data_IF_493947492487
#
_entry.id   IF_493947492487
#
_cell.length_a   1.000
_cell.length_b   1.000
_cell.length_c   1.000
_cell.angle_alpha   90.00
_cell.angle_beta   90.00
_cell.angle_gamma   90.00
#
_symmetry.space_group_name_H-M   'P 1'
#
loop_
_entity.id
_entity.type
_entity.pdbx_description
1 polymer ?
#
# COMPACT_ATOMS: atom_id res chain seq x y z
N UNK A 1 6.60 2.29 5.62
CA UNK A 1 5.47 2.45 4.83
C UNK A 1 4.47 1.40 4.48
N UNK A 2 3.31 1.45 4.71
CA UNK A 2 2.06 0.98 4.72
C UNK A 2 1.95 0.41 3.24
N UNK A 3 1.49 -0.91 2.82
CA UNK A 3 1.18 -1.19 1.23
C UNK A 3 0.06 -1.55 1.80
N UNK A 4 -0.58 -0.95 0.68
CA UNK A 4 -2.16 -1.27 -0.13
C UNK A 4 -2.09 -2.23 -1.00
N UNK A 5 -3.53 -3.16 -0.79
CA UNK A 5 -4.11 -3.83 -1.89
C UNK A 5 -3.23 -3.88 -3.58
N UNK A 6 -3.65 -2.92 -4.11
CA UNK A 6 -3.26 -2.31 -5.13
C UNK A 6 -1.95 -2.30 -5.60
N UNK A 7 -0.58 -1.96 -4.77
CA UNK A 7 0.73 -2.21 -4.91
C UNK A 7 0.89 -3.67 -4.63
N UNK A 8 0.65 -4.16 -4.34
CA UNK A 8 0.98 -5.64 -3.89
C UNK A 8 0.62 -6.45 -4.85
N UNK A 9 -0.77 -6.08 -5.65
CA UNK A 9 -1.66 -6.72 -6.67
C UNK A 9 -0.82 -6.57 -8.18
N UNK A 10 -0.35 -5.12 -7.72
CA UNK A 10 0.42 -4.63 -9.64
C UNK A 10 1.67 -5.40 -9.21
N UNK A 11 2.85 -5.45 -8.27
CA UNK A 11 3.95 -5.73 -7.73
C UNK A 11 4.26 -7.50 -7.99
N UNK A 12 2.63 -8.45 -7.79
CA UNK A 12 2.50 -9.84 -7.82
C UNK A 12 2.56 -9.64 -9.74
N UNK A 13 2.00 -9.12 -10.13
CA UNK A 13 1.12 -8.62 -11.81
C UNK A 13 3.02 -8.25 -12.04
N UNK A 14 3.74 -8.35 -11.90
CA UNK A 14 5.10 -8.02 -12.64
C UNK A 14 5.42 -6.39 -13.32
N UNK A 15 4.04 -5.89 -12.83
CA UNK A 15 3.86 -3.76 -13.24
C UNK A 15 5.45 -3.10 -12.81
N UNK A 16 5.95 -2.48 -13.94
CA UNK A 16 6.88 -2.34 -13.62
C UNK A 16 7.61 -0.73 -13.24
N UNK A 17 6.39 -0.29 -12.90
CA UNK A 17 6.43 0.53 -11.61
C UNK A 17 6.50 0.37 -10.39
N UNK A 18 6.01 -0.49 -9.99
CA UNK A 18 5.56 -1.76 -8.93
C UNK A 18 6.66 -2.22 -8.19
N UNK A 19 7.44 -2.72 -9.75
CA UNK A 19 8.66 -3.64 -9.42
C UNK A 19 10.00 -2.84 -8.60
N UNK A 20 9.84 -1.73 -9.59
CA UNK A 20 11.18 -0.65 -9.26
C UNK A 20 10.75 -0.15 -8.15
N UNK A 21 9.69 0.26 -7.41
CA UNK A 21 9.20 1.02 -6.38
C UNK A 21 9.64 -0.10 -5.33
N UNK A 22 9.52 -1.42 -5.27
CA UNK A 22 10.01 -2.34 -4.41
C UNK A 22 11.34 -2.37 -3.94
N UNK A 23 12.17 -2.32 -5.53
CA UNK A 23 13.78 -2.10 -5.39
C UNK A 23 14.20 -1.17 -4.67
N UNK A 24 13.58 -0.15 -4.83
CA UNK A 24 13.90 1.18 -4.42
C UNK A 24 13.75 1.22 -2.69
N UNK A 25 12.33 0.76 -2.00
CA UNK A 25 11.91 0.65 -0.65
C UNK A 25 13.31 -0.53 0.02
N UNK A 26 13.37 -1.87 -0.73
CA UNK A 26 14.79 -2.58 0.01
C UNK A 26 15.95 -1.96 0.27
N UNK A 27 16.20 -1.10 -1.07
CA UNK A 27 17.20 -0.73 -1.08
C UNK A 27 17.61 0.33 -0.08
N UNK A 28 16.56 1.33 0.24
CA UNK A 28 17.03 2.46 1.47
C UNK A 28 16.62 1.81 2.59
N UNK A 29 16.18 0.34 2.93
CA UNK A 29 15.82 -0.42 3.93
C UNK A 29 14.41 0.02 4.90
N UNK A 30 13.43 1.02 4.37
CA UNK A 30 11.99 0.81 4.79
C UNK A 30 11.78 0.11 4.75
N UNK A 31 11.45 0.11 6.30
CA UNK A 31 10.42 -0.68 6.82
C UNK A 31 8.79 -1.12 6.19
N UNK A 32 8.88 -2.20 5.22
CA UNK A 32 7.16 -2.65 4.54
C UNK A 32 6.43 -3.19 6.04
N UNK A 33 5.19 -2.42 5.73
CA UNK A 33 4.06 -3.25 6.36
C UNK A 33 2.68 -3.54 5.45
N UNK A 34 2.26 -4.89 5.80
CA UNK A 34 1.30 -5.22 5.23
C UNK A 34 0.18 -4.86 6.20
N UNK A 35 -1.09 -4.21 5.99
CA UNK A 35 -1.65 -4.69 6.83
C UNK A 35 -2.61 -5.91 6.77
N UNK A 36 -3.26 -6.47 7.90
CA UNK A 36 -4.12 -7.32 8.01
C UNK A 36 -5.06 -7.40 7.36
N UNK A 37 -5.94 -6.42 6.96
CA UNK A 37 -7.06 -6.25 5.80
C UNK A 37 -6.53 -6.55 4.46
N UNK A 38 -5.33 -6.05 4.44
CA UNK A 38 -4.01 -6.09 2.80
C UNK A 38 -4.44 -7.64 2.53
N UNK A 39 -3.98 -8.21 3.39
CA UNK A 39 -3.98 -10.16 3.34
C UNK A 39 -5.20 -10.47 3.40
N UNK A 40 -6.33 -10.38 3.84
CA UNK A 40 -7.69 -10.69 3.74
C UNK A 40 -7.40 -10.73 2.34
N UNK A 41 -7.69 -9.31 1.52
CA UNK A 41 -8.38 -8.68 0.77
C UNK A 41 -7.46 -9.40 -0.71
N UNK A 42 -6.07 -9.84 -0.67
CA UNK A 42 -5.79 -10.97 -0.98
C UNK A 42 -5.99 -12.22 -1.39
N UNK A 43 -6.54 -12.74 -0.23
CA UNK A 43 -6.99 -14.23 0.30
C UNK A 43 -8.50 -14.21 -0.39
N UNK A 44 -9.53 -13.15 -0.32
CA UNK A 44 -10.76 -13.52 -0.98
C UNK A 44 -10.95 -12.85 -2.45
N UNK A 45 -9.98 -11.91 -2.86
CA UNK A 45 -9.71 -11.08 -4.27
C UNK A 45 -10.84 -9.87 -3.88
N UNK A 46 -10.97 -9.12 -2.89
CA UNK A 46 -12.18 -7.75 -2.71
C UNK A 46 -10.96 -6.64 -2.74
N UNK A 47 -11.02 -5.68 -3.18
CA UNK A 47 -10.06 -4.15 -3.21
C UNK A 47 -11.07 -3.27 -2.79
N UNK A 48 -11.23 -3.48 -1.55
CA UNK A 48 -12.33 -2.02 -0.54
C UNK A 48 -11.55 -1.76 0.82
N UNK A 49 -10.11 -2.17 1.21
CA UNK A 49 -10.67 -1.97 2.53
C UNK A 49 -9.35 -1.00 2.51
N UNK A 50 -9.79 0.31 2.22
CA UNK A 50 -9.27 1.47 1.84
C UNK A 50 -9.15 1.97 3.40
N UNK A 51 -10.52 2.51 4.17
CA UNK A 51 -10.53 2.47 5.23
C UNK A 51 -9.62 2.14 6.26
N UNK A 52 -9.53 0.86 6.69
CA UNK A 52 -8.83 -0.09 7.45
C UNK A 52 -7.16 0.11 7.22
N UNK A 53 -7.03 0.32 5.48
CA UNK A 53 -5.45 0.60 5.53
C UNK A 53 -5.07 1.72 6.02
N UNK A 54 -6.05 2.40 5.64
CA UNK A 54 -5.63 4.13 6.44
C UNK A 54 -5.93 4.12 7.85
N UNK A 55 -6.62 3.57 8.06
CA UNK A 55 -6.39 3.23 10.11
C UNK A 55 -4.84 3.01 10.08
N UNK A 56 -4.46 2.10 9.48
CA UNK A 56 -2.82 1.30 10.01
C UNK A 56 -2.16 1.98 9.42
N UNK A 57 -1.92 2.67 8.66
CA UNK A 57 -1.08 4.58 8.34
C UNK A 57 -1.30 5.70 9.05
N UNK A 58 -2.68 5.54 9.91
CA UNK A 58 -2.64 6.63 10.92
C UNK A 58 -1.81 6.56 12.34
N UNK A 59 -2.02 4.77 12.90
CA UNK A 59 -1.72 4.32 13.64
C UNK A 59 -0.24 4.12 13.48
N UNK A 60 0.53 3.92 12.67
CA UNK A 60 2.10 3.86 12.44
C UNK A 60 2.77 4.60 12.06
N UNK A 61 1.68 5.94 11.60
CA UNK A 61 2.36 7.18 11.77
C UNK A 61 3.22 7.49 9.87
N UNK A 62 2.92 6.30 9.24
CA UNK A 62 3.47 5.67 7.65
C UNK A 62 2.53 6.06 6.64
N UNK A 63 3.13 6.63 5.62
CA UNK A 63 2.39 6.84 4.50
C UNK A 63 1.91 5.69 3.81
N UNK A 64 0.54 5.51 2.73
CA UNK A 64 0.12 4.83 2.26
C UNK A 64 1.11 4.53 0.73
N UNK A 65 1.32 3.43 0.21
CA UNK A 65 2.06 3.21 -0.85
C UNK A 65 1.09 2.50 -1.72
N UNK A 66 0.33 3.52 -2.91
CA UNK A 66 -0.67 2.93 -3.40
C UNK A 66 -1.00 3.70 -4.89
N UNK A 67 -1.90 3.52 -5.83
CA UNK A 67 -1.89 3.98 -7.01
C UNK A 67 -3.36 4.70 -6.67
N UNK A 68 -3.97 4.41 -5.95
CA UNK A 68 -5.33 5.22 -5.65
C UNK A 68 -5.43 6.30 -4.97
N UNK A 69 -4.48 7.35 -4.94
CA UNK A 69 -4.11 8.48 -4.31
C UNK A 69 -5.72 8.95 -3.95
N UNK A 70 -6.86 9.30 -4.66
CA UNK A 70 -8.36 10.27 -4.17
C UNK A 70 -8.80 9.33 -3.15
N UNK A 71 -8.37 8.04 -3.22
CA UNK A 71 -8.75 7.44 -2.16
C UNK A 71 -8.70 7.63 -0.30
N UNK A 72 -7.09 7.65 -0.49
CA UNK A 72 -6.18 8.04 0.99
C UNK A 72 -6.49 9.75 0.99
N UNK A 73 -6.40 10.57 -0.22
CA UNK A 73 -6.65 12.09 0.42
C UNK A 73 -7.28 12.32 1.14
N UNK A 74 -8.95 11.65 1.04
CA UNK A 74 -10.09 12.01 1.43
C UNK A 74 -10.15 11.63 2.58
N UNK A 75 -9.20 10.77 3.27
CA UNK A 75 -8.99 9.68 4.68
C UNK A 75 -7.71 11.22 5.31
N UNK A 76 -7.49 12.13 4.56
CA UNK A 76 -6.02 12.93 5.10
C UNK A 76 -5.05 11.85 5.79
N UNK A 77 -4.32 10.58 5.43
CA UNK A 77 -3.36 9.77 5.81
C UNK A 77 -2.46 10.50 4.41
N UNK A 78 -1.38 10.50 4.90
CA UNK A 78 -0.36 10.38 3.85
C UNK A 78 -0.07 9.56 2.38
N UNK A 79 -0.03 9.68 1.34
CA UNK A 79 0.36 8.73 0.23
C UNK A 79 1.12 8.95 -0.11
N UNK A 80 2.14 7.78 -1.12
CA UNK A 80 3.41 7.81 -1.81
C UNK A 80 2.40 7.12 -3.06
N UNK A 81 3.11 7.53 -4.12
CA UNK A 81 2.48 6.18 -5.56
C UNK A 81 4.26 6.18 -6.49
N UNK A 82 3.97 4.60 -7.09
CA UNK A 82 4.64 4.53 -8.20
C UNK A 82 3.98 4.47 -9.58
#
# INVERSE_FOLDING_TARGET
>A
MILDTAFVLDLLGGDEGAVRKAEELEESGAPMRLPAMTVTELYIGIGTGVAAVAAAAEREGEPVLTRHIEDFEKLGVAVESY
#
